data_IF_111697668152
#
_entry.id   IF_111697668152
#
_cell.length_a   1.000
_cell.length_b   1.000
_cell.length_c   1.000
_cell.angle_alpha   90.00
_cell.angle_beta   90.00
_cell.angle_gamma   90.00
#
_symmetry.space_group_name_H-M   'P 1'
#
loop_
_entity.id
_entity.type
_entity.pdbx_description
1 polymer ?
#
# COMPACT_ATOMS: atom_id res chain seq x y z
N UNK A 1 0.27 -43.65 2.70
CA UNK A 1 -0.30 -43.22 0.85
C UNK A 1 -1.15 -42.52 1.12
N UNK A 2 -0.98 -41.03 1.07
CA UNK A 2 -1.09 -39.92 -0.03
C UNK A 2 -3.14 -39.81 -0.43
N UNK A 3 -3.27 -38.62 -0.66
CA UNK A 3 -4.34 -38.13 -0.43
C UNK A 3 -4.97 -37.22 0.64
N UNK A 4 -5.22 -36.04 0.87
CA UNK A 4 -5.70 -35.25 -0.05
C UNK A 4 -4.36 -33.95 0.11
N UNK A 5 -3.73 -33.87 -0.80
CA UNK A 5 -2.88 -32.39 -0.79
C UNK A 5 -3.63 -31.03 0.24
N UNK A 6 -3.06 -30.46 0.64
CA UNK A 6 -2.61 -28.95 0.81
C UNK A 6 -3.42 -28.21 -0.67
N UNK A 7 -4.44 -27.70 -0.41
CA UNK A 7 -5.53 -27.08 -0.78
C UNK A 7 -4.55 -25.44 0.14
N UNK A 8 -3.73 -25.30 -0.87
CA UNK A 8 -2.38 -24.32 -0.41
C UNK A 8 -3.52 -23.49 -1.23
N UNK A 9 -4.18 -22.48 -0.68
CA UNK A 9 -5.20 -21.42 -1.33
C UNK A 9 -4.06 -20.56 -0.54
N UNK A 10 -3.17 -20.12 -1.53
CA UNK A 10 -2.44 -19.03 -2.16
C UNK A 10 -4.05 -17.71 -2.05
N UNK A 11 -4.31 -17.46 -1.03
CA UNK A 11 -4.86 -16.04 -1.32
C UNK A 11 -3.70 -15.02 -1.01
N UNK A 12 -2.90 -14.69 -2.78
CA UNK A 12 -2.22 -13.70 -2.59
C UNK A 12 -3.17 -12.56 -2.35
N UNK A 13 -3.03 -12.61 -0.71
CA UNK A 13 -3.33 -11.16 -0.54
C UNK A 13 -3.20 -9.92 -1.60
N UNK A 14 -3.96 -9.78 -3.02
CA UNK A 14 -3.98 -8.57 -3.79
C UNK A 14 -3.83 -7.36 -2.41
N UNK A 15 -2.83 -6.83 -3.35
CA UNK A 15 -1.80 -6.10 -2.29
C UNK A 15 -3.07 -4.57 -2.89
N UNK A 16 -3.49 -3.75 -1.69
CA UNK A 16 -4.42 -3.23 -2.04
C UNK A 16 -3.61 -1.37 -2.07
N UNK A 17 -2.78 -1.15 -2.87
CA UNK A 17 -2.04 0.14 -2.98
C UNK A 17 -2.85 1.43 -2.30
N UNK A 18 -2.14 2.26 -1.53
CA UNK A 18 -2.99 3.23 -1.46
C UNK A 18 -3.48 2.83 0.62
N UNK A 19 -3.70 1.64 0.39
CA UNK A 19 -3.86 1.60 2.12
C UNK A 19 -3.40 0.94 3.03
N UNK A 20 -2.58 2.32 3.48
CA UNK A 20 -1.17 2.62 4.10
C UNK A 20 -1.33 2.13 5.92
N UNK A 21 -2.63 2.92 6.12
CA UNK A 21 -3.05 2.16 7.65
C UNK A 21 -3.68 0.52 7.94
N UNK A 22 -4.27 0.22 6.72
CA UNK A 22 -4.30 -1.39 6.82
C UNK A 22 -5.97 -1.37 6.66
N UNK A 23 -6.55 -0.35 7.07
CA UNK A 23 -8.26 -0.27 7.25
C UNK A 23 -8.94 -0.48 6.32
N UNK A 24 -8.77 -0.79 5.14
CA UNK A 24 -9.07 -1.12 4.03
C UNK A 24 -9.81 -0.43 3.01
N UNK A 25 -9.47 1.17 3.56
CA UNK A 25 -10.13 2.33 3.13
C UNK A 25 -8.78 2.92 2.03
N UNK A 26 -8.66 3.63 0.98
CA UNK A 26 -8.21 4.40 0.36
C UNK A 26 -8.11 5.67 0.85
N UNK A 27 -7.71 6.65 1.92
CA UNK A 27 -8.25 8.06 2.46
C UNK A 27 -6.97 8.79 2.71
N UNK A 28 -7.36 9.79 3.37
CA UNK A 28 -6.49 10.88 4.23
C UNK A 28 -5.68 10.46 5.07
N UNK A 29 -6.48 9.69 5.68
CA UNK A 29 -5.61 8.95 7.31
C UNK A 29 -4.42 8.37 6.26
N UNK A 30 -4.37 7.91 4.80
CA UNK A 30 -2.54 6.97 4.73
C UNK A 30 -2.37 8.07 4.09
N UNK A 31 -2.72 8.90 3.25
CA UNK A 31 -1.65 9.77 3.25
C UNK A 31 -1.24 10.84 4.65
N UNK A 32 -1.68 10.88 5.40
CA UNK A 32 -1.38 11.33 7.19
C UNK A 32 -0.32 9.82 7.82
N UNK A 33 -0.79 8.39 7.47
CA UNK A 33 0.46 7.54 7.79
C UNK A 33 1.33 7.49 7.13
N UNK A 34 1.77 7.67 5.90
CA UNK A 34 2.91 7.91 5.13
C UNK A 34 3.64 9.00 5.59
N UNK A 35 2.96 10.40 5.81
CA UNK A 35 3.69 11.36 6.02
C UNK A 35 4.68 11.18 7.46
N UNK A 36 4.04 10.54 8.37
CA UNK A 36 4.20 9.80 9.76
C UNK A 36 5.46 8.89 9.30
N UNK A 37 5.31 7.83 8.89
CA UNK A 37 6.37 7.00 8.67
C UNK A 37 7.45 7.72 8.33
N UNK A 38 7.59 8.56 7.05
CA UNK A 38 8.85 9.40 6.24
C UNK A 38 9.61 10.56 6.92
N UNK A 39 8.68 10.87 8.16
CA UNK A 39 9.06 11.97 8.85
C UNK A 39 9.91 11.46 10.45
N UNK A 40 9.36 10.13 10.87
CA UNK A 40 10.38 9.28 11.59
C UNK A 40 9.15 8.82 12.73
N UNK A 41 8.04 9.80 12.93
CA UNK A 41 7.05 9.63 13.67
C UNK A 41 6.18 8.14 13.78
N UNK A 42 6.15 7.23 12.80
CA UNK A 42 5.30 5.66 13.39
C UNK A 42 6.32 5.19 12.47
N UNK A 43 6.37 3.89 12.88
CA UNK A 43 7.76 2.72 12.05
C UNK A 43 6.65 1.61 11.71
N UNK A 44 4.87 1.93 11.76
CA UNK A 44 3.89 1.16 11.67
C UNK A 44 2.67 1.34 10.62
N UNK A 45 3.26 1.09 9.59
CA UNK A 45 2.37 0.85 8.49
C UNK A 45 2.62 0.26 7.14
N UNK A 46 1.72 -0.42 6.79
CA UNK A 46 1.45 -1.76 5.56
C UNK A 46 2.77 -0.67 4.18
N UNK A 47 3.68 -1.85 4.57
CA UNK A 47 5.23 -1.23 3.55
C UNK A 47 4.43 -1.49 2.15
N UNK A 48 3.74 -2.72 1.60
CA UNK A 48 3.32 -2.93 0.51
C UNK A 48 2.60 -2.02 0.14
N UNK A 49 1.36 -1.96 0.55
CA UNK A 49 0.52 -0.67 -0.28
C UNK A 49 1.00 0.35 0.11
N UNK A 50 1.99 0.90 0.78
CA UNK A 50 2.70 2.30 0.55
C UNK A 50 3.57 2.77 -0.26
N UNK A 51 4.80 1.70 -0.96
CA UNK A 51 5.06 1.78 -2.16
C UNK A 51 3.77 1.35 -3.25
N UNK A 52 3.45 2.77 -3.57
CA UNK A 52 2.32 2.93 -4.56
C UNK A 52 3.02 3.39 -5.80
N UNK A 53 4.18 3.67 -6.09
CA UNK A 53 4.64 4.11 -7.52
C UNK A 53 5.36 2.46 -7.90
N UNK A 54 5.56 1.12 -6.92
CA UNK A 54 6.25 0.02 -6.85
C UNK A 54 7.60 0.10 -7.60
N UNK A 55 8.41 1.37 -7.08
CA UNK A 55 9.88 0.98 -7.26
C UNK A 55 10.48 0.63 -6.27
N UNK A 56 9.85 -0.38 -5.28
CA UNK A 56 10.51 -1.09 -4.34
C UNK A 56 11.14 -0.11 -3.02
N UNK A 57 10.84 1.53 -2.89
CA UNK A 57 10.76 2.04 -2.27
C UNK A 57 9.58 3.05 -1.17
N UNK A 58 9.86 3.23 -0.59
CA UNK A 58 9.08 4.14 0.49
C UNK A 58 9.23 5.50 0.45
N UNK A 59 9.07 6.63 -0.22
CA UNK A 59 9.72 8.01 -0.25
C UNK A 59 8.57 8.46 -0.68
N UNK A 60 9.24 9.91 -0.92
CA UNK A 60 8.11 11.27 -0.85
C UNK A 60 7.24 11.01 -2.15
N UNK A 61 7.63 10.25 -3.08
CA UNK A 61 7.27 9.88 -4.56
C UNK A 61 5.78 9.23 -4.03
N UNK A 62 6.07 8.73 -3.61
CA UNK A 62 4.70 7.63 -3.00
C UNK A 62 3.78 8.40 -2.07
N UNK A 63 4.00 9.13 -1.12
CA UNK A 63 3.02 10.42 -0.48
C UNK A 63 2.53 11.29 -1.93
N UNK A 64 3.41 11.71 -2.68
CA UNK A 64 2.74 12.58 -3.51
C UNK A 64 1.65 11.65 -4.80
N UNK A 65 2.15 10.39 -5.10
CA UNK A 65 1.58 9.89 -5.69
C UNK A 65 -0.05 9.95 -5.07
N UNK A 66 -0.22 8.99 -3.73
CA UNK A 66 -0.88 8.96 -3.68
C UNK A 66 -2.29 10.10 -3.02
N UNK A 67 -1.40 11.20 -2.77
CA UNK A 67 -2.59 12.74 -2.96
C UNK A 67 -2.72 13.35 -4.15
N UNK A 68 -2.13 12.54 -5.42
CA UNK A 68 -2.77 12.95 -6.56
C UNK A 68 -4.21 12.26 -6.83
N UNK A 69 -4.06 10.79 -6.00
CA UNK A 69 -4.82 9.94 -6.24
C UNK A 69 -6.53 10.34 -5.83
N UNK A 70 -6.12 10.88 -4.90
CA UNK A 70 -6.73 11.37 -3.62
C UNK A 70 -7.56 12.82 -3.92
N UNK A 71 -6.77 13.63 -4.24
CA UNK A 71 -7.15 14.65 -5.39
C UNK A 71 -8.07 14.63 -6.52
N UNK A 72 -8.06 13.39 -7.27
CA UNK A 72 -9.05 12.87 -8.47
C UNK A 72 -8.38 12.73 -9.27
N UNK A 73 -6.90 13.07 -9.61
CA UNK A 73 -5.74 13.30 -11.03
C UNK A 73 -6.05 11.93 -11.22
N UNK A 74 -5.66 11.91 -12.88
CA UNK A 74 -5.57 10.51 -13.15
C UNK A 74 -4.23 9.92 -12.79
N UNK A 75 -3.72 9.01 -11.66
CA UNK A 75 -2.89 8.28 -11.85
C UNK A 75 -3.25 6.79 -11.30
N UNK A 76 -2.91 5.88 -11.32
CA UNK A 76 -3.01 4.68 -10.80
C UNK A 76 -2.25 4.00 -9.68
N UNK A 77 -2.80 3.69 -8.99
CA UNK A 77 -2.01 2.97 -7.45
C UNK A 77 -1.31 1.73 -7.80
N UNK A 78 0.15 1.26 -7.43
CA UNK A 78 0.85 0.19 -7.79
C UNK A 78 1.74 0.43 -9.04
N UNK A 79 2.85 -0.67 -9.80
CA UNK A 79 3.25 -0.73 -10.38
C UNK A 79 2.03 -0.42 -11.63
N UNK A 80 2.76 -0.28 -13.09
CA UNK A 80 2.15 -0.11 -14.06
C UNK A 80 2.10 -1.68 -15.36
#
# INVERSE_FOLDING_TARGET
TSSVKKELVLVEESIKYGDINGNGKIDSADAVAIKKYLAGYSDTINKKAADVTGDGKIDVNDAIRLLKYLAGYDVTLGAA
#
